data_IF_784016363070
#
_entry.id   IF_784016363070
#
_cell.length_a   1.000
_cell.length_b   1.000
_cell.length_c   1.000
_cell.angle_alpha   90.00
_cell.angle_beta   90.00
_cell.angle_gamma   90.00
#
_symmetry.space_group_name_H-M   'P 1'
#
loop_
_entity.id
_entity.type
_entity.pdbx_description
1 polymer ?
#
# COMPACT_ATOMS: atom_id res chain seq x y z
N UNK A 1 -15.60 -25.93 10.44
CA UNK A 1 -16.09 -25.17 9.72
C UNK A 1 -16.41 -24.43 10.84
N UNK A 2 -16.91 -24.42 12.15
CA UNK A 2 -17.41 -23.86 12.83
C UNK A 2 -16.01 -23.58 14.27
N UNK A 3 -15.83 -24.62 14.54
CA UNK A 3 -14.36 -24.86 15.23
C UNK A 3 -13.20 -23.70 14.59
N UNK A 4 -12.82 -23.41 13.58
CA UNK A 4 -12.01 -22.66 12.89
C UNK A 4 -12.44 -21.26 13.02
N UNK A 5 -13.84 -21.10 12.73
CA UNK A 5 -14.22 -19.53 12.92
C UNK A 5 -14.37 -18.85 14.41
N UNK A 6 -14.73 -20.33 15.50
CA UNK A 6 -14.29 -19.59 16.94
C UNK A 6 -12.67 -19.46 17.00
N UNK A 7 -11.70 -20.67 16.64
CA UNK A 7 -10.60 -20.03 16.89
C UNK A 7 -10.31 -18.93 16.11
N UNK A 8 -10.78 -18.50 14.90
CA UNK A 8 -10.00 -17.05 14.08
C UNK A 8 -10.72 -15.93 15.14
N UNK A 9 -11.94 -16.10 15.81
CA UNK A 9 -12.28 -15.01 16.54
C UNK A 9 -11.14 -14.61 17.92
N UNK A 10 -11.18 -16.29 18.48
CA UNK A 10 -10.10 -15.96 19.49
C UNK A 10 -9.12 -15.34 19.17
N UNK A 11 -8.39 -15.03 18.16
CA UNK A 11 -7.30 -14.58 18.00
C UNK A 11 -7.60 -13.47 17.57
N UNK A 12 -8.41 -12.97 17.16
CA UNK A 12 -8.60 -11.76 16.94
C UNK A 12 -9.00 -10.93 17.63
N UNK A 13 -9.42 -11.28 18.70
CA UNK A 13 -10.10 -10.73 19.98
C UNK A 13 -8.51 -10.31 20.85
N UNK A 14 -7.43 -11.20 20.62
CA UNK A 14 -6.31 -11.31 21.37
C UNK A 14 -5.45 -9.90 20.78
N UNK A 15 -5.33 -9.90 19.07
CA UNK A 15 -4.67 -8.79 18.76
C UNK A 15 -6.07 -7.83 19.15
N UNK A 16 -6.78 -7.41 18.77
CA UNK A 16 -8.21 -6.22 19.51
C UNK A 16 -7.16 -5.79 20.96
N UNK A 17 -7.07 -6.74 22.04
CA UNK A 17 -6.38 -6.12 22.99
C UNK A 17 -4.83 -5.30 22.74
N UNK A 18 -3.87 -6.01 21.70
CA UNK A 18 -2.65 -5.49 21.84
C UNK A 18 -2.82 -4.12 20.98
N UNK A 19 -4.17 -4.09 19.98
CA UNK A 19 -3.58 -2.71 19.49
C UNK A 19 -4.64 -1.66 20.02
N UNK A 20 -5.48 -2.34 21.20
CA UNK A 20 -6.42 -0.73 21.83
C UNK A 20 -4.78 -0.42 23.13
N UNK A 21 -3.71 -1.60 23.46
CA UNK A 21 -2.53 -0.68 24.04
C UNK A 21 -1.66 0.18 23.03
N UNK A 22 -0.98 -0.44 21.76
CA UNK A 22 -0.82 -0.04 20.72
C UNK A 22 -0.96 1.21 20.35
N UNK A 23 -2.26 1.81 20.63
CA UNK A 23 -2.69 3.71 19.97
C UNK A 23 -2.27 4.26 21.17
N UNK A 24 -2.18 3.71 22.58
CA UNK A 24 -1.89 4.64 23.44
C UNK A 24 -0.24 5.23 23.61
N UNK A 25 0.40 3.93 23.21
CA UNK A 25 1.67 3.97 23.09
C UNK A 25 2.21 5.03 21.83
N UNK A 26 1.61 5.04 20.96
CA UNK A 26 1.96 5.47 19.83
C UNK A 26 1.23 7.10 19.77
N UNK A 27 0.53 7.43 20.80
CA UNK A 27 -0.02 8.62 20.98
C UNK A 27 0.93 9.16 21.87
N UNK A 28 1.08 8.49 22.93
CA UNK A 28 2.17 9.08 23.78
C UNK A 28 3.74 9.18 23.28
N UNK A 29 4.05 8.09 22.56
CA UNK A 29 5.34 8.60 22.03
C UNK A 29 5.61 9.82 21.34
N UNK A 30 3.96 9.66 20.04
CA UNK A 30 4.44 11.37 19.04
C UNK A 30 4.54 12.16 19.81
N UNK A 31 3.57 12.04 20.85
CA UNK A 31 3.25 13.61 21.52
C UNK A 31 5.09 13.88 22.14
N UNK A 32 5.85 12.92 22.77
CA UNK A 32 6.77 12.92 23.68
C UNK A 32 7.88 13.44 22.77
N UNK A 33 7.67 13.06 21.37
CA UNK A 33 8.88 13.33 20.70
C UNK A 33 8.77 15.00 19.69
N UNK A 34 7.49 14.88 19.62
CA UNK A 34 7.07 16.74 19.42
C UNK A 34 6.87 17.58 20.04
N UNK A 35 7.01 17.23 21.73
CA UNK A 35 7.08 18.04 22.71
C UNK A 35 8.97 17.96 23.42
N UNK A 36 9.67 16.66 23.05
CA UNK A 36 10.81 17.28 23.01
C UNK A 36 11.39 18.29 22.20
N UNK A 37 11.16 18.23 20.81
CA UNK A 37 11.87 19.26 19.97
C UNK A 37 10.71 18.91 18.58
N UNK A 38 9.94 20.16 18.38
CA UNK A 38 9.06 20.57 17.95
C UNK A 38 9.80 20.48 16.06
N UNK A 39 11.35 20.43 16.30
CA UNK A 39 12.07 19.25 14.53
C UNK A 39 11.39 18.38 13.97
N UNK A 40 11.21 17.42 15.26
CA UNK A 40 10.49 16.02 14.45
C UNK A 40 9.44 15.75 13.91
N UNK A 41 8.47 17.37 13.79
CA UNK A 41 7.16 17.66 12.55
C UNK A 41 8.12 17.01 10.82
N UNK A 42 9.09 17.27 11.60
CA UNK A 42 9.76 17.35 10.13
C UNK A 42 10.87 16.36 9.47
N UNK A 43 10.91 15.41 10.41
CA UNK A 43 11.38 14.21 10.04
C UNK A 43 10.46 13.43 9.16
N UNK A 44 11.18 13.40 7.96
CA UNK A 44 10.56 12.35 6.81
C UNK A 44 9.46 13.26 6.34
N UNK A 45 8.55 14.68 6.26
CA UNK A 45 8.01 14.99 6.06
C UNK A 45 7.70 14.97 4.42
N UNK A 46 7.18 14.78 3.99
CA UNK A 46 6.37 14.98 2.36
C UNK A 46 4.97 15.47 2.29
N UNK A 47 4.99 15.67 1.08
CA UNK A 47 3.67 16.43 0.22
C UNK A 47 2.59 15.06 0.73
N UNK A 48 1.41 15.37 0.85
CA UNK A 48 0.03 14.70 1.51
C UNK A 48 -0.75 13.99 0.28
N UNK A 49 0.71 13.66 -0.56
CA UNK A 49 0.09 12.70 -1.94
C UNK A 49 0.45 10.87 -1.70
N UNK A 50 -0.75 10.38 -1.72
CA UNK A 50 -0.86 9.52 -1.17
C UNK A 50 -2.01 8.79 -2.07
N UNK A 51 -1.89 6.93 -2.48
CA UNK A 51 -2.51 6.28 -3.09
C UNK A 51 -3.11 5.31 -2.27
N UNK A 52 -3.79 4.64 -2.46
CA UNK A 52 -3.86 3.43 -2.33
C UNK A 52 -5.24 2.37 -2.95
N UNK A 53 -4.95 0.94 -3.68
CA UNK A 53 -6.40 0.53 -4.10
C UNK A 53 -7.44 0.21 -3.62
N UNK A 54 -7.80 0.44 -2.29
CA UNK A 54 -8.39 -0.16 -1.11
C UNK A 54 -8.16 -1.42 -1.32
N UNK A 55 -8.39 -1.79 0.22
CA UNK A 55 -8.78 -3.99 0.60
C UNK A 55 -10.09 -3.81 1.09
N UNK A 56 -10.05 -5.53 0.91
CA UNK A 56 -11.30 -5.95 1.83
C UNK A 56 -12.69 -5.78 1.46
N UNK A 57 -12.85 -6.62 0.09
CA UNK A 57 -14.02 -6.56 -1.16
C UNK A 57 -15.22 -7.37 -0.04
N UNK A 58 -16.52 -6.34 0.09
CA UNK A 58 -17.57 -6.76 0.29
C UNK A 58 -18.43 -7.43 -0.24
N UNK A 59 -18.43 -8.58 0.31
CA UNK A 59 -19.05 -10.20 0.24
C UNK A 59 -20.24 -9.79 -0.84
N UNK A 60 -21.20 -8.97 -0.67
CA UNK A 60 -22.22 -8.38 -1.16
C UNK A 60 -22.38 -7.45 -2.26
N UNK A 61 -21.02 -7.15 -2.72
CA UNK A 61 -21.06 -6.30 -3.65
C UNK A 61 -19.91 -6.96 -4.99
N UNK A 62 -18.76 -7.23 -4.61
CA UNK A 62 -17.64 -7.71 -5.34
C UNK A 62 -17.88 -9.22 -6.48
N UNK A 63 -18.06 -8.77 -7.61
CA UNK A 63 -18.01 -9.92 -8.34
C UNK A 63 -16.94 -10.42 -9.35
N UNK A 64 -15.84 -9.24 -9.22
CA UNK A 64 -14.08 -9.35 -9.58
C UNK A 64 -14.35 -9.37 -11.43
N UNK A 65 -15.46 -8.32 -11.86
CA UNK A 65 -15.37 -8.04 -13.07
C UNK A 65 -14.49 -6.14 -13.20
N UNK A 66 -14.06 -5.77 -14.14
CA UNK A 66 -13.30 -4.80 -14.93
C UNK A 66 -14.43 -3.97 -14.56
N UNK A 67 -16.08 -3.98 -15.41
CA UNK A 67 -16.69 -3.24 -15.78
C UNK A 67 -17.07 -2.46 -14.05
N UNK A 68 -17.30 -3.45 -13.55
CA UNK A 68 -18.04 -2.75 -12.29
C UNK A 68 -17.29 -2.32 -10.99
N UNK A 69 -15.38 -2.27 -11.22
CA UNK A 69 -14.86 -2.16 -10.84
C UNK A 69 -15.01 -0.88 -9.34
N UNK A 70 -15.02 0.29 -9.82
CA UNK A 70 -16.14 1.12 -9.21
C UNK A 70 -16.79 1.05 -8.80
N UNK A 71 -17.55 0.01 -8.52
CA UNK A 71 -18.89 -0.05 -7.58
C UNK A 71 -18.48 -0.89 -6.50
N UNK A 72 -17.80 -2.04 -6.92
CA UNK A 72 -17.49 -3.02 -5.96
C UNK A 72 -16.16 -2.44 -5.21
N UNK A 73 -15.51 -1.61 -5.80
CA UNK A 73 -14.32 -0.96 -4.87
C UNK A 73 -14.58 0.49 -3.94
N UNK A 74 -15.59 1.08 -4.53
CA UNK A 74 -16.47 1.71 -3.17
C UNK A 74 -17.00 0.86 -2.33
N UNK A 75 -17.36 -0.15 -2.35
CA UNK A 75 -17.43 -0.99 -1.36
C UNK A 75 -16.85 -1.67 -0.76
N UNK A 76 -15.59 -1.43 -0.34
CA UNK A 76 -14.32 -2.19 0.24
C UNK A 76 -14.62 -1.16 1.79
N UNK A 77 -14.33 -2.49 2.49
CA UNK A 77 -14.28 -1.69 3.77
C UNK A 77 -12.50 -0.56 3.85
N UNK A 78 -12.01 -1.20 3.43
CA UNK A 78 -10.48 -0.23 2.89
C UNK A 78 -10.94 0.74 1.39
N UNK A 79 -11.41 2.07 1.33
CA UNK A 79 -11.95 2.35 0.36
C UNK A 79 -10.68 2.74 -0.36
N UNK A 80 -10.64 2.31 -1.67
CA UNK A 80 -9.64 2.76 -2.59
C UNK A 80 -9.36 4.29 -2.98
N UNK A 81 -8.13 5.12 -3.48
CA UNK A 81 -8.02 6.54 -3.38
C UNK A 81 -6.80 7.02 -3.88
N UNK A 82 -7.00 8.28 -4.49
CA UNK A 82 -5.45 8.74 -4.68
C UNK A 82 -6.12 10.28 -3.44
N UNK A 83 -5.15 10.76 -2.77
CA UNK A 83 -5.02 11.98 -2.18
C UNK A 83 -3.72 12.80 -2.80
N UNK A 84 -4.25 14.47 -3.27
CA UNK A 84 -2.96 15.09 -3.73
C UNK A 84 -2.68 16.31 -2.71
N UNK A 85 -2.40 16.78 -2.56
CA UNK A 85 -2.26 17.82 -1.45
C UNK A 85 -3.13 17.81 0.03
N UNK A 86 -3.58 16.75 0.34
CA UNK A 86 -4.23 16.26 1.48
C UNK A 86 -5.53 16.45 1.09
N UNK A 87 -6.23 16.73 -0.49
CA UNK A 87 -7.29 16.51 -0.71
C UNK A 87 -7.62 15.20 -1.83
N UNK A 88 -8.87 14.73 -1.37
CA UNK A 88 -9.09 13.17 -1.89
C UNK A 88 -9.64 13.87 -3.48
N UNK A 89 -8.70 13.39 -4.44
CA UNK A 89 -9.10 13.20 -5.78
C UNK A 89 -9.95 12.54 -6.45
N UNK A 90 -10.37 11.15 -6.22
CA UNK A 90 -10.63 9.87 -6.62
C UNK A 90 -10.63 8.75 -5.87
N UNK A 91 -11.85 8.48 -5.95
CA UNK A 91 -12.07 6.31 -5.11
C UNK A 91 -12.45 5.76 -6.19
N UNK A 92 -12.56 6.33 -7.52
CA UNK A 92 -12.73 5.24 -8.76
C UNK A 92 -11.68 4.59 -9.45
N UNK A 93 -11.62 3.25 -9.41
CA UNK A 93 -10.68 2.14 -9.33
C UNK A 93 -10.38 1.97 -11.15
N UNK A 94 -11.26 2.77 -12.05
CA UNK A 94 -10.66 2.87 -13.07
C UNK A 94 -9.94 4.02 -13.15
N UNK A 95 -10.26 5.32 -12.76
CA UNK A 95 -9.43 6.15 -12.87
C UNK A 95 -7.93 5.93 -12.50
N UNK A 96 -8.07 5.28 -10.86
CA UNK A 96 -6.99 4.86 -10.26
C UNK A 96 -5.82 4.38 -10.95
N UNK A 97 -6.16 3.17 -11.70
CA UNK A 97 -5.42 2.31 -12.79
C UNK A 97 -5.44 2.82 -13.70
N UNK A 98 -5.82 3.75 -14.45
CA UNK A 98 -6.05 4.80 -15.90
C UNK A 98 -4.62 5.27 -15.65
N UNK A 99 -4.85 6.49 -14.51
CA UNK A 99 -3.62 6.94 -14.06
C UNK A 99 -2.10 6.48 -13.51
N UNK A 100 -1.98 4.96 -13.04
CA UNK A 100 -0.55 4.50 -13.31
C UNK A 100 0.34 4.38 -14.30
N UNK A 101 1.31 5.05 -14.33
CA UNK A 101 2.96 4.96 -15.23
C UNK A 101 4.09 4.47 -14.45
N UNK A 102 4.91 3.77 -15.31
CA UNK A 102 5.73 3.36 -14.61
C UNK A 102 7.53 3.74 -15.15
N UNK A 103 8.43 4.46 -15.11
CA UNK A 103 8.90 4.92 -15.62
C UNK A 103 10.60 4.01 -15.48
N UNK A 104 12.33 4.00 -16.26
CA UNK A 104 13.08 3.43 -15.37
C UNK A 104 14.03 4.19 -16.10
N UNK A 105 14.47 5.45 -16.44
CA UNK A 105 15.29 6.44 -17.03
C UNK A 105 16.72 6.18 -15.91
N UNK A 106 16.56 6.16 -13.97
CA UNK A 106 16.93 6.06 -13.34
C UNK A 106 17.27 4.20 -12.78
N UNK A 107 16.84 3.55 -13.85
CA UNK A 107 16.71 2.24 -13.34
C UNK A 107 17.57 0.98 -13.96
N UNK A 108 18.05 0.23 -13.71
CA UNK A 108 18.63 -0.82 -14.56
C UNK A 108 17.66 -1.90 -15.32
N UNK A 109 16.91 -0.93 -16.63
CA UNK A 109 16.47 -1.99 -17.51
C UNK A 109 16.45 -0.97 -18.72
N UNK A 110 16.14 -1.46 -19.96
CA UNK A 110 15.85 -1.34 -21.25
C UNK A 110 14.46 -0.55 -21.62
N UNK A 111 14.40 0.11 -22.49
CA UNK A 111 12.70 0.98 -22.51
C UNK A 111 12.14 -0.13 -23.33
N UNK A 112 11.20 -0.51 -23.19
CA UNK A 112 10.40 -0.87 -24.35
C UNK A 112 9.34 0.30 -25.45
N UNK A 113 9.93 1.19 -25.52
CA UNK A 113 9.06 1.88 -26.63
C UNK A 113 9.03 1.59 -27.74
N UNK A 114 9.87 0.61 -28.31
CA UNK A 114 10.10 0.01 -29.33
C UNK A 114 9.10 -0.73 -30.09
N UNK A 115 8.25 -1.41 -29.21
CA UNK A 115 7.37 -2.29 -29.67
C UNK A 115 6.13 -2.35 -30.07
N UNK A 116 5.45 -0.78 -30.07
CA UNK A 116 4.20 -0.07 -29.88
C UNK A 116 3.45 -0.63 -28.56
N UNK A 117 2.39 -0.07 -28.86
CA UNK A 117 1.11 0.29 -27.03
C UNK A 117 -0.07 -0.61 -27.82
N UNK A 118 0.39 -1.78 -27.20
CA UNK A 118 -0.89 -2.91 -27.75
C UNK A 118 -2.32 -3.00 -27.31
N UNK A 119 -2.08 -1.99 -25.80
CA UNK A 119 -3.45 -1.96 -24.78
C UNK A 119 -3.31 -0.02 -24.80
N UNK A 120 -4.32 0.79 -26.38
CA UNK A 120 -4.30 1.76 -26.19
C UNK A 120 -5.47 2.25 -25.27
N UNK A 121 -6.19 1.59 -24.76
CA UNK A 121 -7.02 2.03 -23.71
C UNK A 121 -7.33 0.44 -22.97
N UNK A 122 -8.39 0.97 -21.58
CA UNK A 122 -8.50 -0.02 -20.89
C UNK A 122 -10.02 -0.71 -21.11
N UNK A 123 -10.35 -2.00 -20.45
CA UNK A 123 -11.60 -2.36 -21.04
C UNK A 123 -13.05 -1.59 -20.76
N UNK A 124 -12.88 -0.59 -20.33
CA UNK A 124 -13.67 0.68 -20.13
C UNK A 124 -13.34 1.84 -20.95
N UNK A 125 -13.04 1.81 -21.99
CA UNK A 125 -12.36 2.33 -22.86
C UNK A 125 -11.53 3.91 -22.41
N UNK A 126 -11.15 3.61 -21.50
CA UNK A 126 -9.84 4.95 -20.98
C UNK A 126 -9.21 4.63 -21.24
N UNK A 127 -8.14 6.34 -21.62
CA UNK A 127 -6.76 5.95 -22.12
C UNK A 127 -5.68 5.28 -21.23
N UNK A 128 -4.99 4.58 -21.77
CA UNK A 128 -3.79 4.19 -21.02
C UNK A 128 -2.50 4.77 -21.75
N UNK A 129 -1.07 5.45 -20.52
CA UNK A 129 -0.02 5.50 -21.13
C UNK A 129 0.80 4.08 -22.05
N UNK A 130 1.86 4.66 -22.42
CA UNK A 130 2.92 3.49 -23.25
C UNK A 130 3.50 2.97 -22.02
N UNK A 131 3.23 4.00 -20.94
CA UNK A 131 3.93 3.42 -19.64
C UNK A 131 3.60 2.70 -18.50
N UNK A 132 1.76 2.26 -18.92
CA UNK A 132 0.89 1.71 -17.89
C UNK A 132 1.86 0.03 -18.15
N UNK A 133 1.54 -0.60 -17.13
CA UNK A 133 1.92 -1.99 -16.61
C UNK A 133 1.53 -3.12 -17.73
N UNK A 134 0.59 -2.76 -18.31
CA UNK A 134 -0.64 -3.85 -18.94
C UNK A 134 0.69 -3.55 -20.96
N UNK A 135 1.22 -2.37 -20.63
CA UNK A 135 2.26 -2.35 -21.83
C UNK A 135 3.20 -2.46 -21.90
N UNK A 136 4.12 -2.73 -20.49
CA UNK A 136 5.17 -2.76 -20.08
C UNK A 136 5.86 -3.58 -20.65
N UNK A 137 7.16 -3.91 -20.96
CA UNK A 137 8.13 -4.98 -20.96
C UNK A 137 9.14 -5.04 -19.93
N UNK A 138 9.58 -5.91 -19.06
CA UNK A 138 10.43 -5.57 -18.55
C UNK A 138 11.66 -6.30 -18.59
N UNK A 139 12.91 -5.47 -19.59
CA UNK A 139 14.16 -6.14 -20.08
C UNK A 139 14.88 -5.83 -18.87
N UNK A 140 16.19 -6.37 -18.33
CA UNK A 140 16.98 -5.84 -17.44
C UNK A 140 18.28 -5.82 -18.51
N UNK A 141 18.27 -4.50 -18.09
CA UNK A 141 19.84 -3.44 -18.08
C UNK A 141 20.67 -3.63 -17.35
N UNK A 142 22.10 -4.59 -16.55
CA UNK A 142 22.45 -4.57 -15.52
C UNK A 142 23.74 -3.94 -16.02
N UNK A 143 24.34 -2.65 -15.19
CA UNK A 143 25.54 -1.76 -15.23
C UNK A 143 26.57 -1.83 -14.92
N UNK A 144 28.04 -2.48 -15.16
CA UNK A 144 29.09 -2.73 -14.22
C UNK A 144 29.73 -1.75 -13.20
N UNK A 145 28.55 -0.21 -13.33
CA UNK A 145 29.21 0.83 -12.27
C UNK A 145 28.51 1.63 -12.01
N UNK A 146 27.98 1.68 -11.10
CA UNK A 146 26.73 2.68 -10.47
C UNK A 146 26.91 4.09 -10.37
N UNK A 147 26.19 4.42 -11.36
CA UNK A 147 25.91 6.27 -10.76
C UNK A 147 24.83 6.95 -10.73
N UNK A 148 25.14 7.78 -9.79
CA UNK A 148 24.27 8.71 -8.86
C UNK A 148 23.36 9.54 -9.85
N UNK A 149 24.23 9.88 -11.20
CA UNK A 149 23.12 10.97 -12.24
C UNK A 149 22.74 10.17 -12.99
N UNK A 150 22.96 8.83 -13.41
CA UNK A 150 22.56 7.94 -14.27
C UNK A 150 21.70 6.99 -14.37
N UNK A 151 21.48 5.51 -14.45
CA UNK A 151 21.21 4.55 -13.39
C UNK A 151 21.98 4.19 -12.10
N UNK A 152 20.98 4.29 -11.17
CA UNK A 152 21.76 3.80 -10.34
C UNK A 152 20.76 2.79 -9.11
N UNK A 153 19.55 2.25 -9.76
CA UNK A 153 18.61 1.77 -8.65
C UNK A 153 18.04 0.33 -9.81
N UNK A 154 17.69 -0.75 -9.21
CA UNK A 154 17.12 -1.82 -10.00
C UNK A 154 15.23 -1.15 -9.35
N UNK A 155 15.16 -0.65 -8.70
CA UNK A 155 13.66 -0.08 -8.23
C UNK A 155 13.47 0.71 -9.66
N UNK A 156 12.33 0.61 -10.45
CA UNK A 156 11.79 1.49 -11.21
C UNK A 156 10.92 2.81 -10.46
N UNK A 157 10.28 3.75 -11.30
CA UNK A 157 10.01 4.78 -10.75
C UNK A 157 7.94 5.27 -11.36
N UNK A 158 7.15 4.20 -10.66
CA UNK A 158 6.00 4.26 -10.96
C UNK A 158 5.84 6.12 -10.24
N UNK A 159 4.77 6.43 -10.91
CA UNK A 159 3.87 7.91 -10.55
C UNK A 159 2.37 7.74 -11.15
N UNK A 160 1.67 8.36 -10.67
CA UNK A 160 0.19 8.66 -11.24
C UNK A 160 -0.40 9.75 -11.17
N UNK A 161 -0.63 9.81 -12.38
CA UNK A 161 -0.59 11.03 -13.16
C UNK A 161 0.70 12.00 -13.32
N UNK A 162 1.65 11.76 -13.45
CA UNK A 162 3.08 12.09 -13.44
C UNK A 162 3.10 12.40 -12.14
N UNK A 163 2.65 12.33 -11.35
CA UNK A 163 2.61 12.86 -9.66
C UNK A 163 3.44 12.14 -9.20
N UNK A 164 4.41 12.58 -7.67
CA UNK A 164 4.80 11.18 -6.63
C UNK A 164 3.84 10.87 -5.89
N UNK A 165 3.53 9.62 -5.62
CA UNK A 165 2.66 9.37 -4.46
C UNK A 165 3.39 8.19 -3.80
N UNK A 166 2.75 8.52 -2.58
CA UNK A 166 2.92 7.29 -1.39
C UNK A 166 2.09 6.79 -1.23
N UNK A 167 2.74 5.08 -0.77
CA UNK A 167 1.86 4.07 -0.63
C UNK A 167 1.99 3.59 1.22
N UNK A 168 1.15 3.28 1.12
CA UNK A 168 0.93 2.55 2.79
C UNK A 168 -0.86 2.47 3.08
N UNK A 169 -0.55 1.72 4.54
CA UNK A 169 -1.81 1.56 5.59
C UNK A 169 -1.88 2.95 5.95
N UNK A 170 -1.34 3.58 5.68
CA UNK A 170 -1.69 4.85 6.24
C UNK A 170 -2.72 5.58 4.66
N UNK A 171 -2.74 5.15 3.57
CA UNK A 171 -3.09 5.94 2.65
C UNK A 171 -4.78 5.35 2.50
N UNK A 172 -5.13 4.04 2.54
CA UNK A 172 -6.40 3.63 3.03
C UNK A 172 -7.27 3.89 4.63
N UNK A 173 -6.43 4.60 5.29
CA UNK A 173 -7.03 5.10 6.33
C UNK A 173 -7.65 6.64 5.87
N UNK A 174 -6.76 6.85 5.11
CA UNK A 174 -6.96 8.66 5.17
C UNK A 174 -8.28 8.39 4.08
N UNK A 175 -8.16 7.69 3.19
CA UNK A 175 -8.95 7.90 1.57
C UNK A 175 -10.25 7.41 2.53
N UNK A 176 -10.48 6.26 3.25
CA UNK A 176 -11.65 5.37 3.69
C UNK A 176 -12.04 6.89 4.54
N UNK A 177 -11.17 7.68 5.42
CA UNK A 177 -11.74 8.48 6.02
C UNK A 177 -12.53 10.23 5.32
N UNK A 178 -11.82 10.55 4.28
CA UNK A 178 -12.04 11.55 3.44
C UNK A 178 -13.06 11.34 2.85
N UNK A 179 -13.31 10.18 2.31
CA UNK A 179 -14.29 9.80 1.29
C UNK A 179 -15.35 9.31 2.04
N UNK A 180 -15.36 9.42 3.22
CA UNK A 180 -16.57 9.06 4.38
C UNK A 180 -17.48 8.16 3.26
N UNK A 181 -16.74 7.17 3.17
CA UNK A 181 -17.33 5.28 2.41
C UNK A 181 -17.38 4.56 3.24
N UNK A 182 -17.98 3.81 3.92
CA UNK A 182 -17.82 2.64 4.74
C UNK A 182 -19.36 1.68 4.37
N UNK A 183 -18.74 0.32 3.83
CA UNK A 183 -20.46 -0.55 3.44
C UNK A 183 -20.91 -0.92 4.94
N UNK A 184 -19.84 -1.28 6.11
CA UNK A 184 -20.51 -1.73 7.21
C UNK A 184 -20.03 -0.71 8.10
N UNK A 185 -21.12 -0.45 9.25
CA UNK A 185 -20.94 0.74 9.99
C UNK A 185 -20.64 0.47 11.77
N UNK A 186 -20.97 -0.77 11.82
CA UNK A 186 -20.81 -1.31 12.97
C UNK A 186 -20.45 -1.25 14.19
N UNK A 187 -19.30 -1.41 13.80
CA UNK A 187 -17.59 -0.85 14.51
C UNK A 187 -17.03 0.58 14.08
N UNK A 188 -17.36 0.52 12.77
CA UNK A 188 -16.55 2.00 12.42
C UNK A 188 -17.45 2.95 11.33
N UNK A 189 -16.67 4.28 11.61
CA UNK A 189 -17.67 5.29 10.86
C UNK A 189 -16.50 6.16 10.59
N UNK A 190 -16.68 6.44 9.11
CA UNK A 190 -15.83 7.58 8.53
C UNK A 190 -16.57 8.89 8.54
N UNK A 191 -16.00 10.10 8.83
CA UNK A 191 -16.26 11.00 9.19
C UNK A 191 -16.09 11.98 7.81
N UNK A 192 -15.71 11.88 6.86
CA UNK A 192 -14.86 12.99 5.97
C UNK A 192 -13.78 13.63 6.55
N UNK A 193 -13.43 13.44 7.94
CA UNK A 193 -12.22 14.15 8.56
C UNK A 193 -11.56 13.25 9.31
N UNK A 194 -11.91 11.87 9.54
CA UNK A 194 -11.50 11.10 10.71
C UNK A 194 -11.88 9.74 10.66
N UNK A 195 -11.69 8.48 11.38
CA UNK A 195 -11.83 7.49 11.18
C UNK A 195 -12.06 6.68 12.80
N UNK A 196 -13.62 7.06 13.29
CA UNK A 196 -13.80 6.11 14.64
C UNK A 196 -14.34 4.87 14.29
N UNK A 197 -13.36 3.87 15.62
CA UNK A 197 -13.52 3.16 16.02
C UNK A 197 -13.48 2.28 17.43
N UNK A 198 -14.59 1.75 17.35
CA UNK A 198 -15.22 1.18 18.55
C UNK A 198 -14.74 -0.34 18.87
N UNK A 199 -14.35 -0.42 19.63
CA UNK A 199 -13.53 -1.59 19.80
C UNK A 199 -14.12 -1.98 21.15
N UNK A 200 -14.76 -3.53 20.79
CA UNK A 200 -15.76 -3.89 21.61
C UNK A 200 -15.16 -4.55 22.71
N UNK A 201 -15.86 -4.82 24.42
CA UNK A 201 -15.02 -5.42 25.39
C UNK A 201 -14.41 -6.76 24.84
N UNK A 202 -13.40 -7.46 25.31
CA UNK A 202 -12.67 -8.23 25.11
C UNK A 202 -11.85 -8.90 26.72
N UNK A 203 -10.33 -8.87 26.89
CA UNK A 203 -10.16 -9.06 27.86
C UNK A 203 -9.74 -7.54 28.87
N UNK A 204 -9.60 -6.42 27.90
CA UNK A 204 -9.99 -5.18 28.11
C UNK A 204 -10.94 -4.78 28.04
N UNK A 205 -11.28 -3.61 28.92
CA UNK A 205 -12.91 -2.59 28.35
C UNK A 205 -13.24 -2.40 26.99
N UNK A 206 -14.32 -2.04 26.68
CA UNK A 206 -15.06 -1.53 25.59
C UNK A 206 -13.91 -0.13 25.44
N UNK A 207 -13.48 0.43 24.26
CA UNK A 207 -13.24 1.47 24.10
C UNK A 207 -13.11 2.34 22.70
N UNK A 208 -13.47 3.52 22.54
CA UNK A 208 -14.05 3.82 21.48
C UNK A 208 -12.61 5.15 21.00
N UNK A 209 -11.78 5.01 19.81
CA UNK A 209 -10.86 5.85 19.45
C UNK A 209 -11.38 6.23 17.95
N UNK A 210 -10.63 7.77 17.90
CA UNK A 210 -10.85 8.47 16.86
C UNK A 210 -9.70 9.07 15.77
N UNK A 211 -9.27 7.67 14.98
CA UNK A 211 -7.59 8.49 14.01
C UNK A 211 -8.27 9.61 13.11
N UNK A 212 -7.65 10.98 13.83
CA UNK A 212 -7.93 11.69 12.68
C UNK A 212 -6.96 12.36 11.50
N UNK A 213 -7.41 12.79 10.26
CA UNK A 213 -6.21 13.10 9.32
C UNK A 213 -5.11 14.31 10.01
N UNK A 214 -4.18 13.66 9.83
CA UNK A 214 -3.14 14.37 10.52
C UNK A 214 -2.76 16.12 9.39
N UNK A 215 -2.65 17.20 10.73
CA UNK A 215 -2.08 18.27 9.70
C UNK A 215 -0.72 18.44 9.10
N UNK A 216 0.47 17.59 10.25
CA UNK A 216 1.37 17.56 9.23
C UNK A 216 1.69 15.64 9.08
N UNK A 217 2.60 15.43 7.56
CA UNK A 217 2.78 14.31 7.58
C UNK A 217 4.18 13.89 7.30
N UNK A 218 4.53 13.29 8.40
CA UNK A 218 6.15 12.98 8.59
C UNK A 218 6.27 11.23 9.08
N UNK A 219 7.04 11.30 9.38
CA UNK A 219 7.60 9.53 9.75
C UNK A 219 6.55 9.42 11.08
N UNK A 220 6.23 9.77 12.37
CA UNK A 220 5.39 9.47 13.42
C UNK A 220 4.18 9.35 13.02
N UNK A 221 3.65 10.32 11.83
CA UNK A 221 2.22 10.24 11.79
C UNK A 221 2.27 8.64 11.02
N UNK A 222 3.05 8.58 9.96
CA UNK A 222 3.21 7.04 9.44
C UNK A 222 2.88 5.95 10.84
N UNK A 223 3.49 6.14 11.38
CA UNK A 223 4.26 5.27 12.59
C UNK A 223 2.77 4.88 13.26
N UNK A 224 2.39 6.44 13.90
CA UNK A 224 1.22 6.37 14.70
C UNK A 224 -0.20 5.71 13.91
N UNK A 225 -0.42 6.34 12.48
CA UNK A 225 -1.40 5.84 11.85
C UNK A 225 -1.32 4.07 11.51
N UNK A 226 -0.36 3.63 11.59
CA UNK A 226 -0.16 2.05 11.58
C UNK A 226 -0.37 1.40 12.84
N UNK A 227 -0.53 2.08 13.71
CA UNK A 227 -1.07 1.51 14.86
C UNK A 227 -2.26 1.58 15.25
N UNK A 228 -2.98 2.83 14.69
CA UNK A 228 -4.58 2.80 14.76
C UNK A 228 -5.14 1.73 13.26
N UNK A 229 -4.16 1.25 12.14
CA UNK A 229 -4.57 0.56 11.24
C UNK A 229 -4.53 -1.01 11.58
N UNK A 230 -4.21 -2.01 12.56
CA UNK A 230 -3.97 -2.76 13.03
C UNK A 230 -5.75 -2.63 14.11
N UNK A 231 -5.97 -1.75 14.96
CA UNK A 231 -7.20 -1.96 15.36
C UNK A 231 -8.54 -2.00 14.36
N UNK A 232 -8.26 -0.89 13.17
CA UNK A 232 -9.11 -0.94 12.07
C UNK A 232 -9.36 -2.35 11.42
N UNK A 233 -7.65 -3.08 11.10
CA UNK A 233 -8.16 -4.49 10.21
C UNK A 233 -8.72 -5.61 11.25
N UNK A 234 -8.54 -5.17 12.42
CA UNK A 234 -9.40 -6.26 13.38
C UNK A 234 -10.47 -6.06 13.61
N UNK A 235 -11.01 -4.78 13.66
CA UNK A 235 -12.53 -4.73 13.28
C UNK A 235 -13.50 -4.70 12.10
N UNK A 236 -12.67 -5.20 10.78
CA UNK A 236 -12.92 -5.25 9.72
C UNK A 236 -13.04 -7.14 9.75
N UNK A 237 -11.72 -7.44 10.09
CA UNK A 237 -11.92 -9.10 10.62
C UNK A 237 -12.86 -9.62 11.41
N UNK A 238 -13.08 -8.51 12.54
CA UNK A 238 -14.77 -9.29 13.13
C UNK A 238 -15.78 -8.85 12.55
N UNK A 239 -15.89 -8.26 11.92
CA UNK A 239 -17.10 -7.96 11.54
C UNK A 239 -17.44 -8.85 10.24
N UNK A 240 -16.48 -9.18 9.08
CA UNK A 240 -16.23 -10.54 8.57
C UNK A 240 -16.10 -11.86 9.41
N UNK A 241 -16.07 -12.25 10.37
CA UNK A 241 -15.84 -13.49 11.18
C UNK A 241 -17.52 -13.68 11.56
N UNK A 242 -18.48 -12.56 11.61
CA UNK A 242 -20.03 -12.29 12.26
C UNK A 242 -20.55 -12.59 10.86
N UNK A 243 -20.54 -12.20 9.90
CA UNK A 243 -20.70 -12.17 8.49
C UNK A 243 -20.85 -13.93 8.16
N UNK A 244 -19.50 -14.13 8.60
CA UNK A 244 -19.46 -15.33 8.05
C UNK A 244 -20.37 -16.78 8.96
N UNK A 245 -20.22 -16.68 10.66
CA UNK A 245 -21.31 -17.40 11.61
C UNK A 245 -22.91 -17.11 10.78
N UNK A 246 -23.43 -15.90 10.44
CA UNK A 246 -24.52 -15.38 9.90
C UNK A 246 -24.72 -16.36 8.41
N UNK A 247 -23.54 -16.67 7.62
CA UNK A 247 -23.74 -17.44 6.81
C UNK A 247 -23.51 -18.86 6.48
N UNK A 248 -23.39 -19.59 8.18
CA UNK A 248 -22.88 -20.75 7.98
C UNK A 248 -24.21 -21.19 9.08
N UNK A 249 -25.01 -20.24 9.50
CA UNK A 249 -26.18 -20.41 10.53
C UNK A 249 -27.83 -20.59 9.58
N UNK A 250 -27.17 -19.98 8.20
CA UNK A 250 -27.96 -20.30 7.14
C UNK A 250 -27.96 -20.92 5.86
N UNK A 251 -26.92 -21.66 6.19
CA UNK A 251 -26.28 -23.00 5.67
C UNK A 251 -25.65 -22.60 4.39
N UNK A 252 -25.08 -21.32 4.31
CA UNK A 252 -24.32 -21.29 3.10
C UNK A 252 -22.62 -20.96 3.24
N UNK A 253 -22.31 -22.79 2.73
CA UNK A 253 -20.67 -23.50 2.54
C UNK A 253 -20.18 -23.17 1.85
N UNK A 254 -20.39 -22.65 0.59
CA UNK A 254 -19.75 -23.01 -0.62
C UNK A 254 -18.80 -21.87 -0.60
N UNK A 255 -17.54 -22.31 -0.87
CA UNK A 255 -16.11 -21.49 -0.80
C UNK A 255 -15.45 -21.29 -2.11
N UNK A 256 -15.82 -22.24 -3.07
CA UNK A 256 -15.68 -22.34 -4.53
C UNK A 256 -16.36 -22.55 -5.86
N UNK A 257 -16.24 -21.55 -6.90
CA UNK A 257 -17.13 -21.33 -8.04
C UNK A 257 -15.87 -22.16 -9.17
N UNK A 258 -16.13 -22.68 -9.92
CA UNK A 258 -15.78 -23.58 -10.53
C UNK A 258 -15.58 -22.64 -12.06
N UNK A 259 -14.36 -22.79 -12.91
CA UNK A 259 -14.11 -21.59 -13.58
C UNK A 259 -13.52 -22.44 -14.98
N UNK A 260 -13.50 -21.75 -16.36
CA UNK A 260 -12.79 -22.00 -17.12
C UNK A 260 -12.00 -20.91 -17.74
N UNK A 261 -10.64 -21.37 -17.91
CA UNK A 261 -9.60 -20.76 -18.35
C UNK A 261 -9.88 -20.15 -19.95
N UNK A 262 -9.72 -18.40 -19.80
CA UNK A 262 -10.17 -18.17 -21.09
C UNK A 262 -9.29 -18.31 -22.27
N UNK A 263 -9.36 -18.69 -23.43
CA UNK A 263 -8.82 -19.08 -24.45
C UNK A 263 -8.80 -18.52 -25.73
N UNK A 264 -9.46 -17.16 -25.33
CA UNK A 264 -9.43 -15.67 -26.58
C UNK A 264 -8.20 -14.78 -25.48
N UNK A 265 -7.99 -13.86 -26.39
CA UNK A 265 -7.03 -12.59 -25.83
C UNK A 265 -7.87 -11.87 -24.72
N UNK A 266 -7.18 -11.10 -23.69
CA UNK A 266 -7.93 -11.19 -22.48
C UNK A 266 -6.85 -10.49 -21.70
N UNK A 267 -6.85 -9.13 -21.31
CA UNK A 267 -6.57 -7.80 -20.17
C UNK A 267 -7.24 -8.22 -18.89
N UNK A 268 -6.73 -8.26 -17.60
CA UNK A 268 -7.22 -8.33 -16.34
C UNK A 268 -6.26 -7.72 -15.30
N UNK A 269 -6.98 -7.12 -14.04
CA UNK A 269 -6.15 -6.44 -13.28
C UNK A 269 -6.66 -6.77 -11.84
N UNK A 270 -5.56 -7.25 -10.46
CA UNK A 270 -6.01 -7.45 -9.44
C UNK A 270 -5.79 -6.14 -8.71
N UNK A 271 -6.69 -5.39 -8.22
CA UNK A 271 -6.33 -4.71 -7.43
C UNK A 271 -6.50 -5.05 -5.66
N UNK A 272 -5.51 -4.95 -4.89
CA UNK A 272 -4.99 -5.25 -3.60
C UNK A 272 -4.60 -4.26 -2.55
N UNK A 273 -4.72 -4.11 -1.24
CA UNK A 273 -3.58 -3.51 -0.83
C UNK A 273 -2.56 -4.38 0.36
N UNK A 274 -1.47 -4.59 -0.58
CA UNK A 274 -0.34 -5.03 0.83
C UNK A 274 -0.41 -4.65 2.40
N UNK A 275 -0.02 -5.16 2.72
CA UNK A 275 0.54 -4.83 4.53
C UNK A 275 1.02 -3.47 4.38
N UNK A 276 2.25 -3.09 3.25
CA UNK A 276 2.46 -1.75 3.33
C UNK A 276 1.85 -1.03 2.21
N UNK A 277 0.90 -1.04 1.01
CA UNK A 277 -0.50 -0.03 1.11
C UNK A 277 -0.20 -0.97 -0.50
N UNK A 278 -0.53 -0.25 -1.71
CA UNK A 278 -0.78 -0.57 -3.04
C UNK A 278 -0.16 -1.70 -3.56
N UNK A 279 -0.84 -2.54 -3.81
CA UNK A 279 -0.48 -4.38 -4.74
C UNK A 279 -1.40 -4.52 -6.12
N UNK A 280 -1.07 -4.21 -7.48
CA UNK A 280 -1.79 -4.63 -8.30
C UNK A 280 -0.61 -5.68 -9.37
N UNK A 281 -1.74 -6.41 -9.93
CA UNK A 281 -1.20 -7.47 -10.39
C UNK A 281 -2.05 -7.18 -11.78
N UNK A 282 -1.43 -6.66 -12.72
CA UNK A 282 -1.43 -6.31 -14.36
C UNK A 282 -1.73 -7.77 -15.42
N UNK A 283 -2.34 -8.13 -15.74
CA UNK A 283 -1.85 -9.68 -16.82
C UNK A 283 -2.33 -9.62 -17.88
N UNK A 284 -2.42 -9.94 -18.83
CA UNK A 284 -2.60 -10.28 -20.38
C UNK A 284 -2.08 -11.58 -20.47
N UNK A 285 -3.29 -12.05 -21.56
CA UNK A 285 -3.55 -13.86 -21.66
C UNK A 285 -3.82 -14.31 -23.10
N UNK A 286 -3.59 -14.67 -23.43
CA UNK A 286 -4.22 -15.41 -25.02
C UNK A 286 -3.73 -16.89 -24.96
N UNK A 287 -4.57 -17.46 -25.76
CA UNK A 287 -4.60 -19.28 -25.82
C UNK A 287 -4.66 -20.21 -24.67
N UNK A 288 -4.89 -19.48 -23.32
CA UNK A 288 -5.16 -20.06 -22.13
C UNK A 288 -3.78 -20.01 -21.61
N UNK A 289 -2.99 -19.26 -22.20
CA UNK A 289 -1.46 -18.72 -21.43
C UNK A 289 -1.37 -17.08 -21.09
N UNK A 290 -0.53 -16.95 -19.86
CA UNK A 290 -0.03 -15.30 -19.72
C UNK A 290 1.00 -15.59 -20.83
N UNK A 291 0.56 -13.95 -21.43
CA UNK A 291 1.58 -13.78 -22.43
C UNK A 291 1.87 -12.01 -22.04
N UNK A 292 1.68 -11.43 -21.03
CA UNK A 292 2.18 -10.51 -19.88
C UNK A 292 1.90 -10.58 -18.70
N UNK A 293 2.52 -9.78 -17.98
CA UNK A 293 2.51 -10.48 -16.48
C UNK A 293 3.38 -9.25 -15.48
N UNK A 294 2.68 -8.18 -15.28
CA UNK A 294 3.64 -6.84 -14.25
C UNK A 294 2.70 -7.04 -13.06
N UNK A 295 3.30 -6.61 -11.84
CA UNK A 295 3.32 -6.57 -10.58
C UNK A 295 3.85 -4.62 -9.82
N UNK A 296 3.20 -4.40 -9.67
CA UNK A 296 3.43 -2.95 -8.89
C UNK A 296 3.27 -3.00 -7.64
N UNK A 297 4.23 -2.82 -6.48
CA UNK A 297 3.70 -3.20 -5.14
C UNK A 297 4.36 -1.83 -4.30
N UNK A 298 3.80 -1.37 -2.78
CA UNK A 298 4.29 -0.57 -2.48
C UNK A 298 5.44 0.14 -2.98
N UNK A 299 6.40 -1.17 -1.95
CA UNK A 299 7.78 -0.79 -2.04
C UNK A 299 8.36 -0.07 -3.70
N UNK A 300 7.59 -0.23 -4.48
CA UNK A 300 8.21 0.37 -5.88
C UNK A 300 8.21 1.23 -6.23
N UNK A 301 6.83 1.89 -5.90
CA UNK A 301 6.76 3.68 -5.08
C UNK A 301 7.27 4.15 -4.19
N UNK A 302 7.35 3.82 -2.98
CA UNK A 302 7.94 4.09 -2.32
C UNK A 302 9.37 4.44 -2.55
N UNK A 303 10.41 3.49 -2.68
CA UNK A 303 11.75 3.27 -3.10
C UNK A 303 11.68 3.80 -4.81
N UNK A 304 10.97 4.45 -5.07
CA UNK A 304 11.04 4.71 -6.57
C UNK A 304 12.53 5.87 -6.64
N UNK A 305 13.12 6.29 -7.85
CA UNK A 305 13.93 6.67 -7.95
C UNK A 305 13.42 8.05 -8.58
N UNK A 306 14.44 8.59 -9.10
CA UNK A 306 14.36 9.82 -9.70
C UNK A 306 13.68 9.71 -11.43
N UNK A 307 12.39 10.00 -11.96
CA UNK A 307 12.08 9.89 -13.03
C UNK A 307 12.22 11.40 -13.95
N UNK A 308 12.13 10.85 -15.16
CA UNK A 308 12.71 11.13 -16.46
C UNK A 308 11.75 12.99 -16.25
N UNK A 309 11.01 13.43 -15.36
CA UNK A 309 11.01 14.80 -15.03
C UNK A 309 11.82 15.28 -14.08
N UNK A 310 12.63 14.72 -13.27
CA UNK A 310 13.46 14.93 -12.71
C UNK A 310 12.86 15.23 -10.84
N UNK A 311 11.93 14.52 -10.39
CA UNK A 311 10.79 13.96 -9.67
C UNK A 311 11.54 13.06 -8.60
N UNK A 312 12.59 13.53 -7.48
CA UNK A 312 12.79 12.29 -6.47
C UNK A 312 11.43 11.65 -6.09
N UNK A 313 11.77 10.27 -5.72
CA UNK A 313 10.66 9.36 -5.13
C UNK A 313 10.55 10.05 -3.42
N UNK A 314 9.62 9.26 -3.36
CA UNK A 314 9.31 9.01 -1.78
C UNK A 314 10.34 9.10 -0.97
N UNK A 315 11.10 8.05 -0.61
CA UNK A 315 12.32 8.21 -0.07
C UNK A 315 13.27 9.07 -0.29
N UNK A 316 13.19 9.53 -0.95
CA UNK A 316 14.62 10.40 -1.56
C UNK A 316 14.34 11.64 -0.85
N UNK A 317 12.82 11.93 -1.58
CA UNK A 317 11.90 13.41 -1.00
C UNK A 317 11.86 13.11 0.61
N UNK A 318 11.10 12.39 1.52
CA UNK A 318 11.42 12.20 2.80
C UNK A 318 13.18 12.13 3.49
N UNK A 319 13.70 12.02 2.99
CA UNK A 319 15.57 12.07 3.40
C UNK A 319 16.28 13.55 3.14
N UNK A 320 15.47 14.23 1.85
CA UNK A 320 15.95 15.25 2.04
C UNK A 320 15.12 16.06 2.77
N UNK A 321 13.81 16.17 3.17
CA UNK A 321 13.80 17.11 4.11
C UNK A 321 13.66 16.69 5.62
N UNK A 322 14.21 15.98 5.85
CA UNK A 322 14.60 15.18 7.11
C UNK A 322 15.66 16.10 7.73
N UNK A 323 15.67 16.86 9.06
CA UNK A 323 16.96 17.54 9.89
C UNK A 323 17.29 16.97 10.48
N UNK A 324 18.61 17.01 10.66
CA UNK A 324 19.72 16.27 11.40
C UNK A 324 19.40 16.56 13.34
N UNK A 325 18.76 15.80 13.51
CA UNK A 325 18.58 16.28 14.96
C UNK A 325 19.83 15.37 15.88
N UNK A 326 20.56 13.96 15.48
CA UNK A 326 20.61 13.59 16.51
C UNK A 326 22.24 14.33 16.70
N UNK A 327 22.88 14.65 18.05
CA UNK A 327 23.62 15.11 18.49
C UNK A 327 25.04 14.13 18.78
N UNK A 328 26.01 14.58 17.99
CA UNK A 328 27.27 13.83 18.09
C UNK A 328 28.55 14.54 17.87
N UNK A 329 29.66 14.34 18.17
CA UNK A 329 31.07 15.30 18.19
C UNK A 329 32.01 15.33 17.09
N UNK A 330 31.93 14.20 16.50
CA UNK A 330 32.67 14.21 15.22
C UNK A 330 32.06 13.51 14.35
N UNK A 331 32.39 13.70 12.71
CA UNK A 331 31.81 12.73 11.92
C UNK A 331 31.54 11.19 11.96
N UNK A 332 32.33 10.69 12.59
CA UNK A 332 32.13 9.17 12.66
C UNK A 332 31.87 8.49 14.26
N UNK A 333 30.80 9.70 15.05
CA UNK A 333 30.07 9.34 16.02
C UNK A 333 28.60 9.46 15.42
N UNK A 334 27.94 10.05 14.11
CA UNK A 334 27.44 10.01 13.70
C UNK A 334 26.37 9.05 12.80
N UNK A 335 25.75 8.85 13.10
CA UNK A 335 24.82 7.14 13.00
C UNK A 335 23.56 7.53 12.00
N UNK A 336 23.02 8.48 11.88
CA UNK A 336 22.26 8.89 10.95
C UNK A 336 20.42 8.34 11.30
N UNK A 337 20.21 8.39 12.82
CA UNK A 337 18.92 7.93 13.56
C UNK A 337 17.71 8.82 12.47
N UNK A 338 18.13 9.90 12.83
CA UNK A 338 16.78 10.78 12.21
C UNK A 338 16.74 10.22 10.65
N UNK A 339 17.94 9.86 9.86
CA UNK A 339 17.26 9.58 8.23
C UNK A 339 17.00 8.17 8.83
N UNK A 340 17.42 7.41 9.40
CA UNK A 340 16.51 6.09 9.56
C UNK A 340 15.39 5.87 10.12
N UNK A 341 14.87 7.17 10.95
CA UNK A 341 13.50 6.61 11.48
C UNK A 341 12.74 7.19 10.17
N UNK A 342 12.95 8.50 9.18
CA UNK A 342 12.28 8.80 7.90
C UNK A 342 11.88 7.27 7.02
N UNK A 343 12.90 6.91 6.81
CA UNK A 343 12.98 5.60 6.23
C UNK A 343 12.01 4.46 6.11
N UNK A 344 12.64 3.97 7.67
CA UNK A 344 11.98 2.90 8.58
C UNK A 344 10.58 3.47 8.73
N UNK A 345 9.99 4.50 8.65
CA UNK A 345 8.25 4.96 9.01
C UNK A 345 7.68 4.47 7.31
N UNK A 346 8.65 4.10 6.38
CA UNK A 346 7.42 3.74 5.51
C UNK A 346 7.53 1.52 5.17
N UNK A 347 8.30 1.48 6.08
CA UNK A 347 8.53 -0.15 6.09
C UNK A 347 8.86 -0.83 5.07
N UNK A 348 10.58 -0.23 4.54
CA UNK A 348 10.40 -0.76 3.28
C UNK A 348 10.86 -2.37 3.43
N UNK A 349 10.69 -3.14 2.22
CA UNK A 349 11.02 -4.42 1.64
C UNK A 349 11.60 -4.48 0.18
N UNK A 350 12.63 -4.67 0.27
CA UNK A 350 13.67 -5.04 -1.15
C UNK A 350 13.34 -5.75 -2.04
N UNK A 351 12.37 -6.89 -1.74
CA UNK A 351 12.00 -7.75 -2.00
C UNK A 351 10.59 -7.84 -2.67
N UNK A 352 10.27 -6.73 -2.45
CA UNK A 352 8.96 -6.32 -2.92
C UNK A 352 9.16 -5.57 -4.22
N UNK A 353 10.14 -4.58 -4.04
CA UNK A 353 10.64 -3.62 -4.54
C UNK A 353 11.10 -4.20 -6.31
N UNK A 354 12.16 -5.11 -6.30
CA UNK A 354 12.31 -6.24 -7.28
C UNK A 354 12.01 -7.82 -7.41
N UNK A 355 10.89 -7.86 -7.92
CA UNK A 355 10.40 -9.15 -8.23
C UNK A 355 11.62 -10.42 -8.94
N UNK A 356 13.14 -10.99 -8.25
CA UNK A 356 13.98 -11.48 -8.88
C UNK A 356 13.51 -12.82 -8.96
N UNK A 357 13.43 -13.79 -9.82
CA UNK A 357 13.07 -15.11 -10.21
C UNK A 357 14.34 -15.75 -10.78
N UNK A 358 14.75 -16.69 -10.04
CA UNK A 358 16.12 -17.49 -10.08
C UNK A 358 16.28 -18.77 -10.95
N UNK A 359 15.21 -19.31 -11.16
CA UNK A 359 14.68 -20.79 -11.30
C UNK A 359 15.54 -21.71 -9.91
N UNK A 360 16.01 -22.88 -10.42
CA UNK A 360 15.96 -23.60 -9.72
C UNK A 360 17.24 -23.52 -8.60
N UNK A 361 17.46 -22.47 -9.12
CA UNK A 361 19.10 -22.34 -8.37
C UNK A 361 18.83 -20.95 -7.06
N UNK A 362 19.63 -21.50 -5.80
CA UNK A 362 19.34 -20.88 -4.53
C UNK A 362 20.40 -19.97 -4.64
N UNK A 363 20.42 -18.69 -4.73
CA UNK A 363 21.33 -17.62 -4.71
C UNK A 363 21.13 -16.99 -3.05
N UNK A 364 22.31 -17.85 -2.46
CA UNK A 364 22.59 -17.65 -1.28
C UNK A 364 23.69 -16.35 -0.92
N UNK A 365 22.75 -15.41 -0.47
CA UNK A 365 24.33 -14.42 0.02
C UNK A 365 23.88 -13.73 1.25
N UNK A 366 24.80 -13.90 2.40
CA UNK A 366 24.68 -13.05 3.25
C UNK A 366 24.46 -11.53 3.43
N UNK A 367 22.93 -10.97 3.38
CA UNK A 367 22.79 -9.56 3.29
C UNK A 367 22.40 -9.48 4.60
N UNK A 368 23.44 -8.39 5.04
CA UNK A 368 22.20 -7.99 6.45
C UNK A 368 21.77 -6.79 5.93
N UNK A 369 20.05 -7.36 5.93
CA UNK A 369 19.41 -6.71 5.99
C UNK A 369 18.59 -6.23 7.10
N UNK A 370 18.49 -5.29 7.76
CA UNK A 370 17.63 -5.17 8.80
C UNK A 370 15.97 -5.32 8.73
N UNK A 371 15.65 -6.37 7.95
CA UNK A 371 14.50 -6.85 8.26
C UNK A 371 14.56 -7.71 9.39
N UNK A 372 13.68 -7.11 10.45
CA UNK A 372 12.92 -7.88 11.42
C UNK A 372 12.17 -9.40 10.78
N UNK A 373 12.96 -9.88 10.41
CA UNK A 373 12.41 -11.31 10.72
C UNK A 373 12.47 -12.05 12.07
N UNK A 374 11.08 -12.12 12.88
CA UNK A 374 11.32 -12.55 14.17
C UNK A 374 11.57 -13.71 14.09
N UNK A 375 12.78 -14.01 14.93
CA UNK A 375 13.23 -15.38 15.23
C UNK A 375 13.02 -15.54 16.63
#
# INVERSE_FOLDING_TARGET
TLRELNETLTRIVRVMDYAKRGIFFWEDLTAFFYEADPKYKQVGERPKNLIDTGIWDDPMAYDGTYANAPHWGDRRWATPGVILDGRLVTTNLHHINMGLEEFIEHSYYESWDNEGFPHPQDPAGNPLSPHHPWNKETKPAPVHKRSWKERYTWATAPRWDRQVVECGTYARMWTTAAAAKLPHTRFMEATGTSLKLQMPQTLLPEMAFEWKIPDVWNAFERNRNRAYHIAYSMLVAYENVLIAFDLLKKGHTRTATPYQVPRDARIGVGFWGAGRGWLTHHLVMDHGALTNYQVITPSTFNASPRDPFGQPGPYEEAVLSTPILEEFKTPEDFTGIDIFRAIRSFDPCMPCTTHVHADERVITRDINTCACGAS
#
